data_IF_959483911449
#
_entry.id   IF_959483911449
#
_cell.length_a   1.000
_cell.length_b   1.000
_cell.length_c   1.000
_cell.angle_alpha   90.00
_cell.angle_beta   90.00
_cell.angle_gamma   90.00
#
_symmetry.space_group_name_H-M   'P 1'
#
loop_
_entity.id
_entity.type
_entity.pdbx_description
1 polymer ?
#
# COMPACT_ATOMS: atom_id res chain seq x y z
N UNK A 1 -3.13 -7.30 -42.65
CA UNK A 1 -3.02 -7.53 -41.18
C UNK A 1 -1.65 -6.65 -40.78
N UNK A 2 -2.68 -5.60 -39.46
CA UNK A 2 -2.03 -4.40 -39.39
C UNK A 2 -0.52 -4.80 -38.20
N UNK A 3 0.99 -4.19 -38.67
CA UNK A 3 2.07 -4.13 -37.67
C UNK A 3 1.55 -3.21 -36.52
N UNK A 4 0.56 -2.62 -36.23
CA UNK A 4 0.10 -2.00 -35.34
C UNK A 4 -0.69 -2.74 -34.21
N UNK A 5 -0.97 -3.91 -34.53
CA UNK A 5 -1.52 -4.90 -33.54
C UNK A 5 -0.73 -5.60 -33.12
N UNK A 6 0.16 -6.03 -33.64
CA UNK A 6 0.74 -6.89 -33.29
C UNK A 6 2.36 -5.68 -32.34
N UNK A 7 2.09 -4.36 -32.44
CA UNK A 7 2.68 -3.61 -31.38
C UNK A 7 1.86 -3.57 -30.33
N UNK A 8 0.57 -3.71 -30.62
CA UNK A 8 -0.07 -3.32 -29.16
C UNK A 8 -0.11 -4.71 -28.36
N UNK A 9 -0.12 -5.84 -29.49
CA UNK A 9 -0.22 -7.25 -28.73
C UNK A 9 1.67 -7.29 -27.63
N UNK A 10 2.29 -6.80 -28.47
CA UNK A 10 3.89 -6.48 -28.08
C UNK A 10 4.47 -6.22 -26.82
N UNK A 11 3.63 -4.87 -26.70
CA UNK A 11 2.84 -3.63 -25.33
C UNK A 11 2.46 -4.24 -24.75
N UNK A 12 1.36 -5.10 -24.36
CA UNK A 12 0.64 -5.59 -23.72
C UNK A 12 1.77 -6.96 -22.86
N UNK A 13 2.29 -8.24 -23.76
CA UNK A 13 3.33 -8.74 -23.06
C UNK A 13 4.28 -8.68 -22.62
N UNK A 14 4.66 -7.16 -22.97
CA UNK A 14 5.81 -7.23 -22.02
C UNK A 14 6.28 -6.59 -20.99
N UNK A 15 4.51 -5.89 -20.65
CA UNK A 15 4.24 -4.99 -19.36
C UNK A 15 4.23 -5.84 -18.58
N UNK A 16 3.38 -7.24 -18.66
CA UNK A 16 3.30 -8.34 -17.11
C UNK A 16 4.93 -8.35 -16.99
N UNK A 17 5.76 -8.60 -17.27
CA UNK A 17 7.10 -8.99 -17.11
C UNK A 17 7.52 -7.44 -16.90
N UNK A 18 7.34 -6.61 -16.95
CA UNK A 18 8.48 -5.20 -16.34
C UNK A 18 7.02 -4.91 -14.93
N UNK A 19 5.98 -5.19 -14.76
CA UNK A 19 4.79 -4.90 -13.86
C UNK A 19 6.03 -5.87 -12.55
N UNK A 20 6.29 -7.34 -12.80
CA UNK A 20 6.46 -8.23 -11.87
C UNK A 20 7.62 -7.84 -11.48
N UNK A 21 8.87 -7.11 -12.38
CA UNK A 21 10.35 -6.32 -12.07
C UNK A 21 9.69 -4.97 -11.13
N UNK A 22 8.79 -4.59 -11.24
CA UNK A 22 8.53 -3.38 -10.45
C UNK A 22 8.18 -3.55 -9.02
N UNK A 23 7.05 -4.67 -9.25
CA UNK A 23 6.61 -5.26 -8.11
C UNK A 23 7.03 -5.98 -7.23
N UNK A 24 8.54 -6.67 -7.74
CA UNK A 24 9.13 -7.33 -6.84
C UNK A 24 9.92 -6.40 -5.77
N UNK A 25 10.00 -5.19 -5.92
CA UNK A 25 10.45 -4.42 -4.76
C UNK A 25 9.10 -3.85 -3.93
N UNK A 26 8.07 -4.98 -3.43
CA UNK A 26 7.35 -5.07 -2.56
C UNK A 26 6.36 -4.09 -2.14
N UNK A 27 5.08 -4.54 -1.61
CA UNK A 27 3.97 -4.05 -0.77
C UNK A 27 4.64 -3.65 0.89
N UNK A 28 6.43 -4.14 0.78
CA UNK A 28 6.96 -3.24 1.83
C UNK A 28 6.69 -1.60 1.73
N UNK A 29 7.02 -1.60 0.30
CA UNK A 29 7.42 0.14 0.50
C UNK A 29 6.15 1.13 0.88
N UNK A 30 4.64 0.27 0.30
CA UNK A 30 3.72 0.83 1.24
C UNK A 30 3.39 0.82 2.18
N UNK A 31 4.05 -0.35 2.96
CA UNK A 31 3.42 -0.17 4.36
C UNK A 31 4.70 0.62 5.13
N UNK A 32 5.90 1.02 4.86
CA UNK A 32 7.02 1.76 5.26
C UNK A 32 6.04 3.30 4.49
N UNK A 33 5.24 3.75 3.66
CA UNK A 33 5.01 5.23 3.40
C UNK A 33 3.49 5.20 4.54
N UNK A 34 3.24 4.31 4.94
CA UNK A 34 1.93 4.17 5.96
C UNK A 34 2.20 4.32 7.06
N UNK A 35 3.50 3.68 7.37
CA UNK A 35 4.08 3.96 8.87
C UNK A 35 4.97 5.40 8.97
N UNK A 36 5.09 6.08 7.68
CA UNK A 36 5.86 7.50 8.14
C UNK A 36 4.64 8.42 8.19
N UNK A 37 3.62 7.94 7.29
CA UNK A 37 2.04 8.69 7.17
C UNK A 37 1.74 8.68 8.47
N UNK A 38 1.81 7.27 9.11
CA UNK A 38 1.31 7.34 10.57
C UNK A 38 1.92 8.18 11.83
N UNK A 39 3.02 8.22 11.72
CA UNK A 39 4.58 8.85 12.65
C UNK A 39 4.64 10.17 12.12
N UNK A 40 4.14 10.60 11.04
CA UNK A 40 3.94 12.21 10.71
C UNK A 40 2.69 12.61 11.62
N UNK A 41 1.19 12.38 11.41
CA UNK A 41 0.14 12.60 11.76
C UNK A 41 -0.09 12.47 13.31
N UNK A 42 1.29 12.09 13.95
CA UNK A 42 0.96 11.64 15.66
C UNK A 42 0.80 12.67 16.86
N UNK A 43 -0.23 13.31 17.20
CA UNK A 43 -0.52 14.24 17.99
C UNK A 43 -0.38 13.77 19.27
N UNK A 44 0.47 14.67 20.01
CA UNK A 44 0.70 14.56 21.62
C UNK A 44 -0.51 14.99 22.02
N UNK A 45 -1.12 14.70 23.19
CA UNK A 45 -2.66 14.80 23.91
C UNK A 45 -2.23 15.50 25.05
N UNK A 46 -3.10 15.76 25.61
CA UNK A 46 -2.85 16.54 27.35
C UNK A 46 -2.43 15.65 28.39
N UNK A 47 -2.36 14.38 28.35
CA UNK A 47 -2.06 13.13 29.02
C UNK A 47 -0.82 12.17 29.07
N UNK A 48 0.68 13.18 28.18
CA UNK A 48 0.86 12.20 27.65
C UNK A 48 0.84 10.77 26.03
N UNK A 49 -0.20 11.12 25.69
CA UNK A 49 -0.95 9.87 24.89
C UNK A 49 -0.53 10.68 23.46
N UNK A 50 0.24 9.79 22.66
CA UNK A 50 0.02 10.00 21.49
C UNK A 50 -0.80 9.53 20.14
N UNK A 51 -2.02 10.62 20.04
CA UNK A 51 -2.74 9.86 19.26
C UNK A 51 -2.31 9.41 17.35
N UNK A 52 -3.39 8.46 16.59
CA UNK A 52 -2.48 8.42 15.44
C UNK A 52 -3.92 8.57 14.73
N UNK A 53 -3.96 8.53 13.17
CA UNK A 53 -5.51 8.54 12.87
C UNK A 53 -5.68 6.93 12.44
N UNK A 54 -7.09 6.55 12.98
CA UNK A 54 -7.97 5.57 12.74
C UNK A 54 -8.18 4.54 11.81
N UNK A 55 -8.15 5.62 10.43
CA UNK A 55 -8.52 5.41 9.08
C UNK A 55 -7.40 6.17 7.79
N UNK A 56 -7.40 5.13 6.85
CA UNK A 56 -6.39 5.69 5.69
C UNK A 56 -6.72 4.94 4.48
N UNK A 57 -6.76 6.12 3.35
CA UNK A 57 -7.02 5.82 2.21
C UNK A 57 -5.92 6.06 1.47
N UNK A 58 -5.66 4.64 0.62
CA UNK A 58 -4.61 4.44 -0.07
C UNK A 58 -5.14 4.36 -1.02
N UNK A 59 -4.21 5.16 -2.22
CA UNK A 59 -5.04 5.12 -3.63
C UNK A 59 -3.59 4.31 -4.50
N UNK A 60 -3.77 3.37 -5.07
CA UNK A 60 -2.98 2.58 -5.82
C UNK A 60 -3.49 2.92 -7.55
N UNK A 61 -2.07 2.66 -8.44
CA UNK A 61 -2.79 2.72 -9.43
C UNK A 61 -3.35 1.63 -10.06
N UNK A 62 -4.65 1.37 -10.68
CA UNK A 62 -5.74 0.42 -11.55
C UNK A 62 -4.63 -0.92 -11.68
N UNK A 63 -3.81 -1.04 -12.15
CA UNK A 63 -3.13 -2.54 -12.70
C UNK A 63 -2.55 -2.81 -11.97
N UNK A 64 -2.54 -1.79 -10.30
CA UNK A 64 -1.88 -2.36 -8.81
C UNK A 64 -2.95 -3.07 -8.15
N UNK A 65 -3.82 -2.08 -7.86
CA UNK A 65 -5.15 -2.46 -7.23
C UNK A 65 -6.00 -3.57 -7.93
N UNK A 66 -6.20 -3.97 -9.19
CA UNK A 66 -6.80 -5.40 -9.72
C UNK A 66 -5.75 -6.54 -9.64
N UNK A 67 -4.07 -6.25 -9.65
CA UNK A 67 -3.50 -7.70 -9.29
C UNK A 67 -3.71 -8.15 -7.49
N UNK A 68 -3.39 -7.09 -6.50
CA UNK A 68 -3.74 -7.24 -5.37
C UNK A 68 -5.24 -7.91 -5.31
N UNK A 69 -6.33 -7.12 -6.17
CA UNK A 69 -7.50 -7.89 -5.74
C UNK A 69 -7.66 -9.12 -6.58
N UNK A 70 -7.16 -9.78 -7.83
CA UNK A 70 -6.92 -10.62 -8.03
C UNK A 70 -6.03 -12.02 -7.51
N UNK A 71 -5.24 -11.24 -6.57
CA UNK A 71 -4.79 -12.39 -5.63
C UNK A 71 -5.70 -12.80 -4.64
N UNK A 72 -6.36 -12.31 -4.42
CA UNK A 72 -7.53 -12.94 -3.45
C UNK A 72 -7.14 -11.83 -1.94
N UNK A 73 -6.34 -10.98 -2.05
CA UNK A 73 -5.26 -10.65 -1.30
C UNK A 73 -5.93 -9.80 -0.32
N UNK A 74 -5.91 -10.19 1.05
CA UNK A 74 -7.27 -9.49 2.35
C UNK A 74 -5.49 -8.08 2.84
N UNK A 75 -5.42 -7.37 1.83
CA UNK A 75 -4.09 -6.74 1.79
C UNK A 75 -4.66 -5.66 2.61
N UNK A 76 -5.86 -4.73 2.80
CA UNK A 76 -6.38 -3.93 3.98
C UNK A 76 -5.93 -4.32 5.47
N UNK A 77 -6.77 -5.75 5.27
CA UNK A 77 -6.13 -6.22 6.78
C UNK A 77 -4.82 -6.46 7.07
N UNK A 78 -4.43 -7.07 5.96
CA UNK A 78 -2.68 -7.46 6.50
C UNK A 78 -1.89 -5.79 6.44
N UNK A 79 -2.16 -4.81 5.95
CA UNK A 79 -1.72 -2.93 6.16
C UNK A 79 -2.53 -2.95 7.88
N UNK A 80 -3.45 -2.77 8.10
CA UNK A 80 -4.34 -3.20 8.93
C UNK A 80 -3.39 -3.42 10.59
N UNK A 81 -3.29 -4.67 10.57
CA UNK A 81 -2.39 -5.85 10.75
C UNK A 81 -0.89 -5.06 11.68
N UNK A 82 -0.14 -4.86 10.31
CA UNK A 82 1.49 -4.19 10.54
C UNK A 82 1.43 -2.88 11.11
N UNK A 83 0.11 -2.11 10.52
CA UNK A 83 -0.25 -0.63 11.35
C UNK A 83 -0.19 -0.58 12.71
N UNK A 84 -0.70 -1.61 13.02
CA UNK A 84 -1.50 -2.28 14.70
C UNK A 84 -0.21 -2.02 15.42
N UNK A 85 0.48 -3.24 14.92
CA UNK A 85 2.29 -3.77 15.60
C UNK A 85 2.91 -2.11 15.17
N UNK A 86 2.73 -1.45 14.55
CA UNK A 86 3.67 -0.63 14.48
C UNK A 86 3.27 0.67 15.81
N UNK A 87 2.26 1.19 15.83
CA UNK A 87 1.32 1.72 16.99
C UNK A 87 1.83 0.84 17.93
N UNK A 88 1.42 -0.01 18.56
CA UNK A 88 1.92 -0.66 19.75
C UNK A 88 3.74 -0.67 20.34
N UNK A 89 4.49 -1.01 19.19
CA UNK A 89 5.47 -0.26 19.30
C UNK A 89 5.82 1.00 19.88
N UNK A 90 5.09 2.04 19.17
CA UNK A 90 5.45 3.18 19.14
C UNK A 90 4.70 3.81 20.59
N UNK A 91 3.88 2.79 21.15
CA UNK A 91 2.72 3.52 22.64
C UNK A 91 1.76 4.40 21.54
N UNK A 92 1.50 4.24 20.46
CA UNK A 92 0.76 5.18 19.88
C UNK A 92 -1.11 4.25 20.43
N UNK A 93 -1.45 5.41 19.86
CA UNK A 93 -2.89 4.95 20.69
C UNK A 93 -3.91 5.44 19.39
N UNK A 94 -4.90 5.07 18.55
CA UNK A 94 -5.90 5.40 17.50
C UNK A 94 -6.78 6.26 17.91
N UNK A 95 -7.01 7.52 17.06
CA UNK A 95 -8.08 8.35 17.41
C UNK A 95 -9.27 7.70 17.26
N UNK A 96 -10.23 7.26 18.02
CA UNK A 96 -11.34 6.68 17.94
C UNK A 96 -12.17 6.50 19.67
#
# INVERSE_FOLDING_TARGET
MSALSALEDALENRWEALWARLFGREPVELVDALRRECDSHAVVCRAGRVLVPNAYDVELAEPVHEELTRRGSRVGQALTDRLARHAARHGYEWAG
#
